data_IF_277955237326
#
_entry.id   IF_277955237326
#
_cell.length_a   1.000
_cell.length_b   1.000
_cell.length_c   1.000
_cell.angle_alpha   90.00
_cell.angle_beta   90.00
_cell.angle_gamma   90.00
#
_symmetry.space_group_name_H-M   'P 1'
#
loop_
_entity.id
_entity.type
_entity.pdbx_description
1 polymer ?
#
# COMPACT_ATOMS: atom_id res chain seq x y z
N UNK A 1 52.42 -7.03 -24.54
CA UNK A 1 52.11 -7.99 -26.09
C UNK A 1 50.82 -7.78 -25.99
N UNK A 2 50.32 -6.73 -27.08
CA UNK A 2 48.89 -6.66 -27.18
C UNK A 2 48.31 -5.80 -26.29
N UNK A 3 47.99 -4.56 -26.43
CA UNK A 3 47.82 -3.72 -26.93
C UNK A 3 46.03 -3.01 -27.60
N UNK A 4 45.89 -2.09 -27.41
CA UNK A 4 44.47 -1.39 -27.74
C UNK A 4 43.85 -1.68 -28.92
N UNK A 5 42.27 -1.31 -28.61
CA UNK A 5 41.78 -0.52 -29.79
C UNK A 5 40.37 0.24 -29.05
N UNK A 6 40.22 1.27 -29.35
CA UNK A 6 39.65 2.41 -28.88
C UNK A 6 38.92 2.25 -30.35
N UNK A 7 37.27 2.74 -31.00
CA UNK A 7 36.77 3.17 -32.38
C UNK A 7 36.02 4.19 -31.44
N UNK A 8 36.47 5.71 -32.22
CA UNK A 8 36.19 6.81 -32.75
C UNK A 8 35.40 6.75 -34.09
N UNK A 9 34.51 7.46 -34.37
CA UNK A 9 34.33 8.22 -35.39
C UNK A 9 32.85 8.68 -35.33
N UNK A 10 33.41 10.27 -35.87
CA UNK A 10 32.57 11.67 -35.93
C UNK A 10 31.54 11.72 -36.74
N UNK A 11 30.57 12.61 -36.81
CA UNK A 11 30.10 13.37 -37.63
C UNK A 11 30.18 13.14 -39.72
N UNK A 12 28.33 13.26 -39.54
CA UNK A 12 27.70 14.39 -40.12
C UNK A 12 26.31 14.02 -40.46
N UNK A 13 25.42 14.83 -40.04
CA UNK A 13 25.07 16.45 -40.45
C UNK A 13 24.54 16.32 -41.29
N UNK A 14 23.05 16.70 -40.98
CA UNK A 14 21.97 17.36 -41.50
C UNK A 14 20.28 17.85 -40.86
N UNK A 15 20.12 18.94 -40.82
CA UNK A 15 19.11 19.85 -40.23
C UNK A 15 17.83 19.90 -40.86
N UNK A 16 16.77 19.29 -40.39
CA UNK A 16 15.16 19.98 -40.67
C UNK A 16 14.78 19.74 -39.48
N UNK A 17 14.19 21.40 -39.43
CA UNK A 17 13.17 21.66 -38.44
C UNK A 17 11.30 21.19 -39.03
N UNK A 18 10.57 21.25 -38.16
CA UNK A 18 9.50 21.83 -38.13
C UNK A 18 9.00 22.26 -37.23
N UNK A 19 8.11 23.96 -37.15
CA UNK A 19 6.94 24.26 -37.07
C UNK A 19 6.52 23.60 -35.86
N UNK A 20 6.24 24.81 -34.59
CA UNK A 20 5.26 25.37 -33.61
C UNK A 20 3.91 24.90 -34.25
N UNK A 21 3.35 24.63 -32.49
CA UNK A 21 1.69 24.26 -33.02
C UNK A 21 1.64 24.36 -31.09
N UNK A 22 1.18 25.67 -31.07
CA UNK A 22 0.36 25.84 -29.49
C UNK A 22 -1.27 25.17 -29.19
N UNK A 23 -1.35 24.17 -28.61
CA UNK A 23 -2.66 23.50 -28.33
C UNK A 23 -2.96 24.42 -26.98
N UNK A 24 -3.58 25.55 -26.94
CA UNK A 24 -4.46 26.15 -25.75
C UNK A 24 -6.03 24.93 -25.75
N UNK A 25 -6.21 24.01 -24.90
CA UNK A 25 -6.82 23.65 -24.36
C UNK A 25 -8.14 24.36 -23.60
N UNK A 26 -9.55 24.87 -24.36
CA UNK A 26 -10.10 25.83 -23.06
C UNK A 26 -11.30 24.62 -22.75
N UNK A 27 -11.48 24.79 -21.62
CA UNK A 27 -11.75 23.68 -20.91
C UNK A 27 -13.73 24.84 -20.16
N UNK A 28 -14.58 24.43 -21.16
CA UNK A 28 -15.89 25.15 -20.70
C UNK A 28 -16.50 23.63 -19.43
N UNK A 29 -17.01 25.23 -18.43
CA UNK A 29 -17.79 24.61 -17.00
C UNK A 29 -18.91 25.23 -17.45
N UNK A 30 -19.98 24.01 -17.73
CA UNK A 30 -21.54 24.23 -17.37
C UNK A 30 -22.19 23.31 -16.35
N UNK A 31 -23.04 23.82 -15.74
CA UNK A 31 -23.57 22.96 -14.49
C UNK A 31 -24.52 22.09 -14.64
N UNK A 32 -25.44 21.01 -14.27
CA UNK A 32 -26.45 20.58 -14.17
C UNK A 32 -27.55 20.88 -13.32
N UNK A 33 -28.72 21.03 -13.77
CA UNK A 33 -29.89 21.25 -12.68
C UNK A 33 -29.98 19.60 -12.03
N UNK A 34 -30.54 20.46 -10.71
CA UNK A 34 -31.11 19.36 -9.91
C UNK A 34 -32.77 19.98 -10.33
N UNK A 35 -33.41 18.37 -9.95
CA UNK A 35 -34.80 18.02 -9.85
C UNK A 35 -35.15 17.04 -8.40
N UNK A 36 -35.79 17.94 -7.62
CA UNK A 36 -36.73 17.44 -6.39
C UNK A 36 -37.70 17.09 -6.15
N UNK A 37 -38.18 15.35 -6.40
CA UNK A 37 -39.85 15.96 -6.54
C UNK A 37 -39.67 14.84 -4.86
N UNK A 38 -40.98 15.99 -4.63
CA UNK A 38 -41.39 15.59 -3.08
C UNK A 38 -43.03 15.09 -3.27
N UNK A 39 -43.40 13.78 -2.59
CA UNK A 39 -44.50 13.63 -2.22
C UNK A 39 -44.37 12.99 -0.60
N UNK A 40 -45.60 14.25 -0.48
CA UNK A 40 -45.95 13.64 1.15
C UNK A 40 -47.23 13.29 1.09
N UNK A 41 -47.14 12.52 2.90
CA UNK A 41 -47.85 11.27 3.21
C UNK A 41 -48.45 11.83 4.36
N UNK A 42 -49.57 11.75 5.70
CA UNK A 42 -50.10 12.76 6.25
C UNK A 42 -49.71 12.35 8.04
N UNK A 43 -49.97 13.59 8.88
CA UNK A 43 -49.64 12.96 10.23
C UNK A 43 -50.44 12.41 10.96
N UNK A 44 -50.07 11.28 11.76
CA UNK A 44 -50.74 10.67 12.83
C UNK A 44 -50.29 11.12 14.29
N UNK A 45 -51.76 11.88 14.72
CA UNK A 45 -52.19 11.76 16.01
C UNK A 45 -51.03 11.71 17.23
N UNK A 46 -50.54 12.28 17.94
CA UNK A 46 -50.16 12.34 19.41
C UNK A 46 -51.24 12.25 20.54
N UNK A 47 -50.90 11.17 21.47
CA UNK A 47 -51.22 11.07 22.41
C UNK A 47 -50.63 11.18 24.00
N UNK A 48 -50.91 12.29 24.57
CA UNK A 48 -50.21 12.69 25.95
C UNK A 48 -50.27 11.76 26.71
N UNK A 49 -49.15 11.49 27.90
CA UNK A 49 -49.68 11.12 29.15
C UNK A 49 -48.06 11.69 29.61
N UNK A 50 -48.15 12.68 30.79
CA UNK A 50 -47.47 13.25 31.27
C UNK A 50 -46.92 12.42 32.85
N UNK A 51 -46.10 12.04 33.37
CA UNK A 51 -45.87 11.88 34.85
C UNK A 51 -44.34 12.24 34.79
N UNK A 52 -43.99 13.25 35.96
CA UNK A 52 -42.89 13.40 36.46
C UNK A 52 -42.14 12.12 37.08
N UNK A 53 -40.53 12.43 37.35
CA UNK A 53 -39.70 13.51 37.71
C UNK A 53 -38.33 12.97 38.19
N UNK A 54 -37.19 13.66 37.63
CA UNK A 54 -35.63 13.91 38.42
C UNK A 54 -34.80 14.63 37.02
N UNK A 55 -34.38 15.59 37.58
CA UNK A 55 -33.14 16.13 36.69
C UNK A 55 -31.70 15.54 37.27
N UNK A 56 -30.99 14.54 35.98
CA UNK A 56 -29.51 14.46 36.12
C UNK A 56 -29.08 15.00 34.68
N UNK A 57 -28.29 16.12 34.97
CA UNK A 57 -27.89 16.99 33.36
C UNK A 57 -26.67 15.86 33.33
N UNK A 58 -26.63 15.14 31.97
CA UNK A 58 -25.10 14.44 31.53
C UNK A 58 -25.06 15.09 29.92
N UNK A 59 -24.46 15.47 29.90
CA UNK A 59 -23.96 15.73 28.18
C UNK A 59 -24.02 14.84 26.99
N UNK A 60 -24.72 14.35 26.98
CA UNK A 60 -24.51 13.65 26.00
C UNK A 60 -23.99 13.77 24.61
N UNK A 61 -23.13 13.20 24.47
CA UNK A 61 -22.55 13.33 23.19
C UNK A 61 -23.51 12.47 21.82
N UNK A 62 -22.90 13.14 20.62
CA UNK A 62 -24.13 13.13 19.34
C UNK A 62 -24.14 11.69 19.33
N UNK A 63 -25.10 10.61 18.99
CA UNK A 63 -25.08 9.46 18.64
C UNK A 63 -24.73 9.48 17.13
N UNK A 64 -23.82 8.87 16.60
CA UNK A 64 -22.87 8.73 15.15
C UNK A 64 -24.44 8.72 14.55
N UNK A 65 -25.10 9.06 13.39
CA UNK A 65 -26.65 8.87 12.61
C UNK A 65 -25.93 7.74 11.95
N UNK A 66 -27.09 6.64 12.12
CA UNK A 66 -26.94 5.42 11.60
C UNK A 66 -26.58 5.49 9.58
N UNK A 67 -25.36 5.05 9.28
CA UNK A 67 -25.34 5.07 7.77
C UNK A 67 -26.67 4.55 7.13
N UNK A 68 -27.27 4.89 6.30
CA UNK A 68 -27.87 3.59 5.66
C UNK A 68 -26.40 2.51 4.90
N UNK A 69 -26.95 1.27 5.14
CA UNK A 69 -26.28 0.24 4.52
C UNK A 69 -27.05 0.37 3.16
N UNK A 70 -26.57 0.17 2.29
CA UNK A 70 -26.95 0.62 1.11
C UNK A 70 -26.41 -0.89 0.73
N UNK A 71 -27.15 -1.66 0.64
CA UNK A 71 -27.61 -3.38 0.37
C UNK A 71 -27.42 -3.10 -1.50
N UNK A 72 -26.25 -3.08 -2.02
CA UNK A 72 -26.27 -2.76 -3.54
C UNK A 72 -26.60 -4.35 -4.10
N UNK A 73 -28.39 -4.38 -4.26
CA UNK A 73 -29.44 -5.64 -5.34
C UNK A 73 -28.34 -5.30 -6.10
N UNK A 74 -27.84 -6.48 -6.45
CA UNK A 74 -26.90 -6.64 -7.65
C UNK A 74 -27.42 -6.48 -8.95
N UNK A 75 -27.42 -5.36 -10.08
CA UNK A 75 -28.35 -5.23 -11.53
C UNK A 75 -27.83 -6.29 -12.16
N UNK A 76 -29.09 -6.51 -12.55
CA UNK A 76 -29.70 -7.32 -13.84
C UNK A 76 -27.97 -7.97 -13.91
N UNK A 77 -28.06 -9.53 -14.15
CA UNK A 77 -27.07 -9.95 -14.98
C UNK A 77 -27.83 -10.28 -16.27
N UNK A 78 -27.64 -9.71 -17.20
CA UNK A 78 -27.89 -9.69 -18.34
C UNK A 78 -27.04 -10.86 -18.97
N UNK A 79 -26.79 -11.96 -18.99
CA UNK A 79 -26.39 -13.37 -19.24
C UNK A 79 -26.84 -14.59 -18.78
N UNK A 80 -27.85 -14.70 -19.77
CA UNK A 80 -28.02 -16.20 -19.79
C UNK A 80 -27.96 -16.85 -17.95
N UNK A 81 -29.26 -16.39 -17.38
CA UNK A 81 -29.13 -16.98 -15.97
C UNK A 81 -30.42 -18.26 -16.46
N UNK A 82 -29.54 -19.64 -17.09
CA UNK A 82 -30.39 -20.96 -16.77
C UNK A 82 -31.30 -20.54 -15.63
N UNK A 83 -32.28 -20.62 -15.59
CA UNK A 83 -33.38 -20.53 -14.65
C UNK A 83 -33.15 -21.37 -14.10
N UNK A 84 -32.14 -21.75 -12.16
CA UNK A 84 -32.06 -22.60 -11.26
C UNK A 84 -33.43 -23.22 -11.14
N UNK A 85 -34.00 -24.03 -12.06
CA UNK A 85 -35.26 -24.94 -11.69
C UNK A 85 -34.61 -26.00 -10.27
N UNK A 86 -35.64 -25.42 -9.59
CA UNK A 86 -35.61 -26.06 -8.44
C UNK A 86 -35.43 -27.88 -8.43
N UNK A 87 -34.64 -28.75 -8.52
CA UNK A 87 -34.58 -30.47 -8.70
C UNK A 87 -35.84 -30.51 -7.94
N UNK A 88 -37.06 -30.61 -7.62
CA UNK A 88 -38.41 -30.70 -7.71
C UNK A 88 -39.26 -30.55 -8.53
N UNK A 89 -38.96 -29.98 -9.54
CA UNK A 89 -40.06 -29.23 -10.49
C UNK A 89 -40.93 -28.77 -10.49
N UNK A 90 -41.32 -28.37 -9.06
CA UNK A 90 -42.30 -27.68 -8.32
C UNK A 90 -42.17 -26.07 -8.55
N UNK A 91 -43.90 -25.25 -8.73
CA UNK A 91 -43.05 -23.67 -8.62
C UNK A 91 -42.87 -22.93 -7.33
N UNK A 92 -42.33 -21.89 -7.24
CA UNK A 92 -42.78 -21.07 -6.01
C UNK A 92 -43.42 -21.14 -5.51
N UNK A 93 -44.54 -21.01 -6.01
CA UNK A 93 -45.87 -20.74 -5.61
C UNK A 93 -46.50 -22.19 -4.67
N UNK A 94 -46.36 -22.86 -5.19
CA UNK A 94 -46.16 -24.69 -4.20
C UNK A 94 -45.78 -24.59 -3.55
N UNK A 95 -44.36 -23.99 -3.29
CA UNK A 95 -43.00 -24.47 -2.65
C UNK A 95 -43.57 -23.50 -1.11
N UNK A 96 -44.24 -22.23 -1.50
CA UNK A 96 -44.57 -21.12 -0.74
C UNK A 96 -46.10 -21.92 0.00
N UNK A 97 -46.51 -22.27 -0.48
CA UNK A 97 -48.11 -22.94 0.00
C UNK A 97 -47.94 -24.38 0.84
N UNK A 98 -47.30 -24.74 0.43
CA UNK A 98 -46.50 -25.78 1.39
C UNK A 98 -45.98 -25.57 2.85
N UNK A 99 -45.04 -24.59 2.16
CA UNK A 99 -43.88 -23.77 3.74
C UNK A 99 -45.21 -23.46 4.66
N UNK A 100 -46.45 -22.76 3.88
CA UNK A 100 -47.30 -22.08 4.92
C UNK A 100 -48.40 -23.14 5.66
N UNK A 101 -48.60 -23.87 4.82
CA UNK A 101 -48.55 -25.07 5.18
C UNK A 101 -48.00 -26.56 6.05
N UNK A 102 -46.82 -25.71 6.75
CA UNK A 102 -46.04 -26.50 7.23
C UNK A 102 -45.66 -27.84 6.91
N UNK A 103 -46.04 -28.04 5.63
CA UNK A 103 -45.23 -29.24 4.74
C UNK A 103 -43.80 -29.40 4.29
N UNK A 104 -43.01 -29.17 5.28
CA UNK A 104 -41.46 -29.13 4.99
C UNK A 104 -40.94 -29.78 4.14
N UNK A 105 -40.46 -31.08 3.33
CA UNK A 105 -39.92 -32.15 2.84
C UNK A 105 -38.66 -32.49 3.56
N UNK A 106 -38.66 -33.74 3.70
CA UNK A 106 -37.23 -34.30 4.61
C UNK A 106 -36.09 -33.38 3.68
N UNK A 107 -35.28 -33.02 4.11
CA UNK A 107 -33.71 -32.52 3.52
C UNK A 107 -33.47 -33.88 3.51
N UNK A 108 -32.65 -33.67 2.18
CA UNK A 108 -32.15 -35.13 1.59
C UNK A 108 -30.51 -34.91 1.84
N UNK A 109 -30.50 -36.34 2.39
CA UNK A 109 -29.35 -36.89 3.01
C UNK A 109 -28.26 -36.28 2.30
N UNK A 110 -26.76 -35.23 3.20
CA UNK A 110 -26.02 -35.04 2.52
C UNK A 110 -24.82 -36.16 1.86
N UNK A 111 -25.07 -35.56 0.73
CA UNK A 111 -24.07 -36.08 -0.16
C UNK A 111 -22.55 -35.96 0.08
N UNK A 112 -21.73 -36.89 0.76
CA UNK A 112 -20.89 -37.24 0.75
C UNK A 112 -20.26 -37.37 -0.33
N UNK A 113 -19.31 -36.96 -0.72
CA UNK A 113 -18.41 -37.78 -2.02
C UNK A 113 -17.62 -39.11 -2.08
N UNK A 114 -17.89 -39.80 -2.88
CA UNK A 114 -17.20 -41.19 -2.77
C UNK A 114 -15.60 -40.76 -3.04
N UNK A 115 -14.76 -42.16 -1.82
CA UNK A 115 -13.44 -42.30 -2.17
C UNK A 115 -13.04 -42.81 -3.38
N UNK A 116 -12.41 -42.67 -4.17
CA UNK A 116 -11.88 -43.02 -5.48
C UNK A 116 -11.66 -44.51 -5.25
N UNK A 117 -12.02 -45.36 -6.40
CA UNK A 117 -11.64 -46.58 -6.63
C UNK A 117 -10.38 -47.18 -6.01
N UNK A 118 -10.28 -48.63 -5.34
CA UNK A 118 -9.29 -49.28 -4.74
C UNK A 118 -8.38 -48.22 -3.48
N UNK A 119 -9.32 -47.53 -2.96
CA UNK A 119 -8.98 -46.68 -1.66
C UNK A 119 -9.40 -47.55 -0.42
N UNK A 120 -8.57 -48.35 0.76
CA UNK A 120 -8.36 -49.32 1.38
C UNK A 120 -9.41 -48.92 2.66
N UNK A 121 -10.24 -49.65 2.61
CA UNK A 121 -11.41 -49.43 4.01
C UNK A 121 -10.57 -49.57 5.57
N UNK A 122 -10.19 -48.29 5.98
CA UNK A 122 -10.26 -48.13 7.47
C UNK A 122 -10.72 -47.83 8.07
N UNK A 123 -10.84 -48.15 9.89
CA UNK A 123 -11.25 -47.82 10.81
C UNK A 123 -11.03 -46.58 11.07
N UNK A 124 -11.98 -45.79 11.43
CA UNK A 124 -11.73 -44.15 11.42
C UNK A 124 -10.60 -44.13 13.22
N UNK A 125 -9.58 -43.64 12.81
CA UNK A 125 -8.93 -43.32 13.71
C UNK A 125 -10.06 -42.25 15.14
N UNK A 126 -9.95 -42.72 16.57
CA UNK A 126 -10.29 -42.25 17.44
C UNK A 126 -9.91 -41.16 17.98
N UNK A 127 -9.24 -39.66 17.48
CA UNK A 127 -8.79 -38.69 17.80
C UNK A 127 -9.86 -37.33 18.24
N UNK A 128 -9.39 -36.82 19.24
CA UNK A 128 -10.30 -35.49 19.54
C UNK A 128 -9.85 -34.54 19.22
N UNK A 129 -8.28 -34.47 18.75
CA UNK A 129 -7.63 -33.31 17.75
C UNK A 129 -7.81 -33.62 16.54
N UNK A 130 -7.85 -32.79 15.58
CA UNK A 130 -7.62 -32.70 14.76
C UNK A 130 -7.87 -31.11 13.77
N UNK A 131 -6.28 -30.96 13.96
CA UNK A 131 -5.87 -29.12 13.52
C UNK A 131 -6.25 -29.06 11.70
N UNK A 132 -6.75 -30.26 10.92
CA UNK A 132 -7.18 -30.19 9.71
C UNK A 132 -8.74 -29.29 9.92
N UNK A 133 -9.32 -29.50 11.22
CA UNK A 133 -10.45 -28.91 11.43
C UNK A 133 -10.83 -27.34 10.99
N UNK A 134 -9.95 -26.49 11.68
CA UNK A 134 -9.60 -24.85 11.37
C UNK A 134 -9.33 -24.75 9.72
N UNK A 135 -9.39 -25.57 8.64
CA UNK A 135 -8.36 -25.17 7.35
C UNK A 135 -9.14 -25.86 6.66
N UNK A 136 -10.59 -26.37 6.73
CA UNK A 136 -11.21 -27.06 5.98
C UNK A 136 -12.26 -25.69 5.04
N UNK A 137 -12.24 -24.68 5.45
CA UNK A 137 -12.66 -23.82 4.47
C UNK A 137 -11.83 -22.11 4.70
N UNK A 138 -11.87 -21.36 3.71
CA UNK A 138 -11.15 -20.22 3.62
C UNK A 138 -11.76 -19.30 4.58
N UNK A 139 -13.09 -19.24 5.08
CA UNK A 139 -14.07 -18.85 6.74
C UNK A 139 -13.43 -19.14 7.90
N UNK A 140 -13.01 -20.25 7.78
CA UNK A 140 -12.39 -21.13 8.78
C UNK A 140 -10.52 -20.61 9.16
N UNK A 141 -10.33 -20.58 7.95
CA UNK A 141 -8.86 -20.22 8.04
C UNK A 141 -8.53 -18.89 8.97
N UNK A 142 -9.61 -17.63 8.19
CA UNK A 142 -9.57 -16.47 8.27
C UNK A 142 -9.84 -16.70 10.12
N UNK A 143 -10.96 -17.05 10.34
CA UNK A 143 -11.09 -16.77 11.45
C UNK A 143 -10.53 -17.44 12.86
N UNK A 144 -9.19 -17.96 12.44
CA UNK A 144 -7.64 -18.48 13.68
C UNK A 144 -7.36 -18.41 12.81
N UNK A 145 -6.69 -16.81 12.06
CA UNK A 145 -5.84 -16.56 11.49
C UNK A 145 -4.98 -15.51 12.33
N UNK A 146 -3.75 -15.82 12.62
CA UNK A 146 -2.84 -15.34 13.94
C UNK A 146 -2.34 -13.74 14.05
N UNK A 147 -1.55 -13.95 12.71
CA UNK A 147 -1.11 -12.85 11.90
C UNK A 147 -1.62 -12.17 10.57
N UNK A 148 -1.65 -11.11 10.55
CA UNK A 148 -2.36 -10.08 9.51
C UNK A 148 -1.26 -9.29 9.40
N UNK A 149 -0.88 -9.10 8.06
CA UNK A 149 0.12 -7.91 7.60
C UNK A 149 -0.62 -6.88 6.79
N UNK A 150 -0.66 -5.69 6.44
CA UNK A 150 -1.25 -4.67 6.25
C UNK A 150 0.24 -3.96 5.36
N UNK A 151 -0.53 -3.00 4.34
CA UNK A 151 0.72 -1.85 3.86
C UNK A 151 1.39 -1.12 5.04
N UNK A 152 0.57 -0.83 6.23
CA UNK A 152 1.47 0.28 7.21
C UNK A 152 2.23 -0.35 7.62
N UNK A 153 2.25 -2.05 7.80
CA UNK A 153 3.75 -2.79 8.39
C UNK A 153 5.19 -3.21 7.53
N UNK A 154 4.30 -2.22 6.40
CA UNK A 154 5.86 -2.09 5.48
C UNK A 154 6.48 -1.24 5.10
N UNK A 155 8.28 -1.47 5.12
CA UNK A 155 8.94 -0.26 4.84
C UNK A 155 9.52 -0.05 3.33
N UNK A 156 9.55 1.00 2.60
CA UNK A 156 10.00 0.53 1.35
C UNK A 156 11.46 1.26 0.95
N UNK A 157 12.28 0.67 0.79
CA UNK A 157 13.90 1.08 0.03
C UNK A 157 13.69 1.98 -0.79
N UNK A 158 14.11 2.65 -0.95
CA UNK A 158 13.90 3.84 -1.55
C UNK A 158 15.51 4.05 -2.45
N UNK A 159 16.21 3.84 -3.29
CA UNK A 159 17.68 4.21 -3.75
C UNK A 159 17.44 6.01 -4.95
N UNK A 160 18.50 6.62 -4.22
CA UNK A 160 18.20 8.34 -4.78
C UNK A 160 19.26 8.57 -5.65
N UNK A 161 19.28 9.46 -6.31
CA UNK A 161 20.55 9.96 -6.85
C UNK A 161 20.11 12.01 -7.06
N UNK A 162 21.16 12.54 -7.32
CA UNK A 162 21.57 13.81 -8.00
C UNK A 162 20.85 14.02 -9.22
N UNK A 163 20.86 13.41 -10.19
CA UNK A 163 19.93 13.22 -11.55
C UNK A 163 18.86 13.39 -11.61
N UNK A 164 18.19 14.25 -12.95
CA UNK A 164 16.81 14.39 -12.77
C UNK A 164 16.24 13.36 -13.82
N UNK A 165 16.68 12.81 -14.14
CA UNK A 165 15.94 11.29 -14.39
C UNK A 165 16.00 9.95 -13.87
N UNK A 166 15.40 9.12 -13.80
CA UNK A 166 15.03 7.88 -13.08
C UNK A 166 16.39 6.61 -13.45
N UNK A 167 16.96 6.10 -13.19
CA UNK A 167 17.82 5.44 -14.27
C UNK A 167 17.47 3.61 -13.43
N UNK A 168 17.30 2.60 -13.99
CA UNK A 168 17.16 1.50 -13.86
C UNK A 168 18.38 0.50 -13.48
N UNK A 169 17.95 -0.11 -11.90
CA UNK A 169 19.15 -1.01 -11.39
C UNK A 169 19.23 -2.53 -12.13
N UNK A 170 20.16 -2.60 -12.78
CA UNK A 170 19.98 -3.92 -13.37
C UNK A 170 20.04 -5.17 -13.06
N UNK A 171 20.72 -5.31 -11.53
CA UNK A 171 20.42 -6.14 -10.78
C UNK A 171 19.35 -6.84 -10.16
N UNK A 172 18.86 -5.38 -10.11
CA UNK A 172 16.72 -6.01 -9.21
C UNK A 172 15.85 -5.04 -10.33
N UNK A 173 15.53 -5.99 -11.41
CA UNK A 173 14.56 -5.67 -11.93
C UNK A 173 12.92 -5.15 -11.40
N UNK A 174 12.82 -4.02 -12.23
CA UNK A 174 11.75 -2.66 -11.28
C UNK A 174 11.81 -1.87 -10.24
N UNK A 175 13.45 -1.92 -9.95
CA UNK A 175 13.88 -1.00 -8.78
C UNK A 175 14.40 0.53 -9.84
N UNK A 176 14.67 1.57 -9.58
CA UNK A 176 15.28 2.26 -9.59
C UNK A 176 16.09 3.14 -8.95
N UNK A 177 17.38 3.54 -9.17
CA UNK A 177 17.48 4.68 -8.90
C UNK A 177 16.67 6.35 -8.78
N UNK A 178 16.56 6.53 -8.40
CA UNK A 178 15.14 7.71 -8.32
C UNK A 178 16.13 9.26 -8.44
N UNK A 179 15.77 10.25 -9.54
CA UNK A 179 15.92 11.24 -9.42
C UNK A 179 15.22 11.85 -8.22
N UNK A 180 15.72 12.73 -6.82
CA UNK A 180 15.73 12.89 -5.35
C UNK A 180 14.56 14.10 -5.52
N UNK A 181 14.29 14.97 -6.87
CA UNK A 181 13.21 15.48 -6.66
C UNK A 181 12.09 15.64 -7.53
N UNK A 182 12.02 14.74 -8.06
CA UNK A 182 10.90 14.38 -9.25
C UNK A 182 10.48 12.64 -8.73
N UNK A 183 10.99 11.90 -9.49
CA UNK A 183 10.76 10.63 -9.53
C UNK A 183 10.49 10.23 -8.18
N UNK A 184 11.67 11.10 -6.95
CA UNK A 184 11.43 9.88 -5.86
C UNK A 184 10.02 10.51 -4.94
N UNK A 185 9.31 11.77 -5.85
CA UNK A 185 7.84 12.08 -5.01
C UNK A 185 6.87 11.66 -5.86
N UNK A 186 6.87 10.80 -6.94
CA UNK A 186 6.30 10.34 -6.93
C UNK A 186 6.19 8.94 -6.94
N UNK A 187 6.98 8.47 -6.45
CA UNK A 187 6.95 6.93 -5.87
C UNK A 187 6.64 6.86 -4.20
N UNK A 188 6.59 8.16 -3.49
CA UNK A 188 6.35 8.33 -2.57
C UNK A 188 4.95 8.54 -2.66
N UNK A 189 4.57 9.11 -3.61
CA UNK A 189 3.10 9.26 -3.54
C UNK A 189 2.03 8.02 -4.00
N UNK A 190 2.73 7.37 -4.80
CA UNK A 190 1.89 5.77 -5.33
C UNK A 190 1.95 4.94 -4.05
N UNK A 191 2.93 4.94 -3.55
CA UNK A 191 3.48 4.15 -2.25
C UNK A 191 2.34 4.37 -1.31
N UNK A 192 2.26 5.44 -0.84
CA UNK A 192 1.12 6.38 0.24
C UNK A 192 -0.68 5.60 -0.55
N UNK A 193 -1.09 5.88 -1.71
CA UNK A 193 -1.91 5.29 -2.45
C UNK A 193 -2.06 3.92 -2.05
N UNK A 194 -1.38 3.24 -1.58
CA UNK A 194 -1.72 1.99 -1.54
C UNK A 194 -1.38 1.67 0.24
N UNK A 195 -1.11 2.34 1.35
CA UNK A 195 -0.92 2.48 2.46
C UNK A 195 0.42 2.21 2.46
N UNK A 196 1.30 2.15 2.20
CA UNK A 196 2.82 2.40 2.77
C UNK A 196 3.60 3.67 2.94
N UNK A 197 3.49 3.79 4.54
CA UNK A 197 4.05 5.44 4.61
C UNK A 197 5.50 5.12 5.37
N UNK A 198 5.99 4.41 5.07
CA UNK A 198 7.45 4.31 5.85
C UNK A 198 8.65 4.11 4.84
N UNK A 199 9.45 4.62 5.11
CA UNK A 199 10.63 4.71 4.17
C UNK A 199 12.28 4.72 4.16
N UNK A 200 12.42 3.87 3.77
CA UNK A 200 14.13 4.16 3.97
C UNK A 200 15.17 4.53 2.61
N UNK A 201 15.88 5.62 2.80
CA UNK A 201 16.71 5.87 1.82
C UNK A 201 17.88 5.75 1.78
N UNK A 202 18.31 5.32 0.15
CA UNK A 202 19.64 4.52 0.05
C UNK A 202 20.03 5.72 -1.02
N UNK A 203 21.57 6.19 -0.52
CA UNK A 203 22.37 7.21 -1.32
C UNK A 203 22.82 6.59 -2.81
N UNK A 204 22.94 7.23 -4.07
CA UNK A 204 24.08 7.22 -4.98
C UNK A 204 24.69 8.30 -4.80
N UNK A 205 25.63 8.55 -4.26
CA UNK A 205 26.54 9.93 -4.12
C UNK A 205 27.57 9.80 -5.35
N UNK A 206 27.66 10.72 -5.91
CA UNK A 206 28.31 11.19 -7.07
C UNK A 206 29.95 10.75 -6.32
N UNK A 207 30.68 10.06 -7.18
CA UNK A 207 31.78 9.77 -6.91
C UNK A 207 33.08 9.93 -6.71
N UNK A 208 32.84 11.55 -7.15
CA UNK A 208 33.65 13.08 -7.27
C UNK A 208 33.49 13.23 -5.70
N UNK A 209 32.52 13.07 -4.66
CA UNK A 209 32.47 13.52 -3.35
C UNK A 209 32.48 12.60 -2.47
N UNK A 210 33.49 10.97 -2.63
CA UNK A 210 33.51 9.89 -2.24
C UNK A 210 35.17 10.35 -1.42
N UNK A 211 35.04 10.20 -0.38
CA UNK A 211 36.48 10.05 0.32
C UNK A 211 36.74 9.14 1.03
N UNK A 212 38.51 8.65 1.52
CA UNK A 212 38.35 7.42 2.37
C UNK A 212 37.62 7.80 3.84
N UNK A 213 37.54 8.87 4.30
CA UNK A 213 37.18 9.38 5.77
C UNK A 213 35.61 9.25 5.54
N UNK A 214 34.74 9.40 4.46
CA UNK A 214 33.50 9.60 4.07
C UNK A 214 32.54 11.11 4.62
N UNK A 215 33.35 12.12 3.95
CA UNK A 215 33.00 13.18 5.01
C UNK A 215 31.58 13.88 4.15
N UNK A 216 31.22 13.27 3.50
CA UNK A 216 29.82 13.58 2.27
C UNK A 216 28.54 13.28 3.17
N UNK A 217 28.97 12.00 4.31
CA UNK A 217 28.07 11.80 4.67
C UNK A 217 27.30 12.40 6.01
N UNK A 218 28.38 13.49 6.65
CA UNK A 218 27.65 14.65 7.34
C UNK A 218 27.54 15.71 7.01
N UNK A 219 27.99 16.18 5.37
CA UNK A 219 27.21 17.28 4.95
C UNK A 219 25.69 17.43 5.31
N UNK A 220 25.28 18.87 5.39
CA UNK A 220 23.91 19.30 5.78
C UNK A 220 23.74 19.69 4.59
N UNK A 221 24.26 19.72 3.64
CA UNK A 221 23.31 20.37 2.15
C UNK A 221 23.97 18.73 1.44
N UNK A 222 24.04 18.01 2.18
CA UNK A 222 24.29 16.67 0.77
C UNK A 222 22.91 15.99 0.65
N UNK A 223 22.29 14.94 -0.41
CA UNK A 223 21.70 14.61 -0.91
C UNK A 223 20.87 14.21 0.58
N UNK A 224 21.04 13.40 1.33
CA UNK A 224 20.40 12.69 1.97
C UNK A 224 19.88 13.71 2.99
N UNK A 225 20.04 14.54 3.52
CA UNK A 225 19.59 15.77 4.45
C UNK A 225 18.21 16.52 3.79
N UNK A 226 19.07 16.85 2.63
CA UNK A 226 18.29 17.58 1.20
C UNK A 226 16.86 17.08 1.05
N UNK A 227 16.94 15.77 0.34
CA UNK A 227 15.54 14.45 0.38
C UNK A 227 14.98 14.32 1.68
N UNK A 228 15.35 14.49 2.93
CA UNK A 228 14.26 14.62 4.10
C UNK A 228 13.77 15.60 4.57
N UNK A 229 14.58 16.61 3.79
CA UNK A 229 13.93 17.91 4.15
C UNK A 229 12.34 18.00 3.34
N UNK A 230 12.85 18.09 2.10
CA UNK A 230 12.22 17.68 0.63
C UNK A 230 10.90 17.04 1.05
N UNK A 231 11.13 15.47 1.66
CA UNK A 231 9.63 14.57 1.70
C UNK A 231 9.15 14.78 3.08
N UNK A 232 9.46 15.58 4.02
CA UNK A 232 9.04 16.56 5.19
C UNK A 232 8.21 17.60 4.79
N UNK A 233 8.33 18.51 4.16
CA UNK A 233 8.09 19.12 3.86
C UNK A 233 6.60 18.83 3.08
N UNK A 234 6.42 18.27 2.23
CA UNK A 234 5.16 17.79 1.22
C UNK A 234 4.60 16.72 2.00
N UNK A 235 4.88 16.23 2.58
CA UNK A 235 4.40 14.71 3.83
C UNK A 235 5.05 14.73 4.70
N UNK A 236 4.77 15.58 6.03
CA UNK A 236 5.14 15.47 7.08
C UNK A 236 4.49 14.59 7.79
N UNK A 237 3.89 13.32 7.69
CA UNK A 237 3.15 12.31 8.22
C UNK A 237 3.99 11.10 8.28
N UNK A 238 4.65 10.87 6.54
CA UNK A 238 4.94 9.99 6.50
C UNK A 238 6.90 9.37 7.78
N UNK A 239 7.03 8.35 8.02
CA UNK A 239 8.13 7.75 8.57
C UNK A 239 9.37 7.54 7.62
N UNK A 240 10.21 8.38 8.06
CA UNK A 240 11.81 8.27 7.06
C UNK A 240 12.61 7.69 8.05
N UNK A 241 13.39 6.59 7.35
CA UNK A 241 14.86 6.01 8.37
C UNK A 241 15.68 6.32 6.99
N UNK A 242 16.76 6.66 7.94
CA UNK A 242 18.03 6.65 6.86
C UNK A 242 19.24 5.86 7.52
N UNK A 243 19.76 6.03 6.52
CA UNK A 243 21.27 4.29 6.69
C UNK A 243 22.27 5.32 7.40
N UNK A 244 23.11 4.86 8.04
CA UNK A 244 23.89 5.37 9.19
C UNK A 244 25.20 3.75 8.75
N UNK A 245 26.14 4.51 7.82
CA UNK A 245 27.20 3.95 7.20
C UNK A 245 27.97 4.77 6.32
N UNK A 246 29.31 4.29 6.25
CA UNK A 246 29.95 5.11 5.06
C UNK A 246 30.51 4.78 4.01
N UNK A 247 29.71 3.71 3.49
CA UNK A 247 29.97 2.80 2.32
C UNK A 247 29.38 3.61 0.83
N UNK A 248 27.75 4.55 1.50
CA UNK A 248 27.89 5.29 -0.46
C UNK A 248 28.84 5.98 -0.59
N UNK A 249 29.80 6.76 0.41
CA UNK A 249 30.54 8.01 1.06
C UNK A 249 32.27 7.88 0.75
N UNK A 250 32.28 6.32 0.90
CA UNK A 250 33.71 5.62 0.73
C UNK A 250 34.38 5.56 -0.53
N UNK A 251 35.46 6.31 -0.77
CA UNK A 251 35.89 6.03 -2.26
C UNK A 251 36.84 4.27 -2.37
N UNK A 252 36.71 3.92 -1.01
CA UNK A 252 36.91 2.30 -0.99
C UNK A 252 35.85 1.63 -0.94
N UNK A 253 34.48 1.68 -0.62
CA UNK A 253 33.28 0.75 -0.46
C UNK A 253 32.70 0.59 0.83
N UNK A 254 33.77 0.78 1.66
CA UNK A 254 33.65 -0.20 3.60
C UNK A 254 32.72 0.74 4.10
N UNK A 255 32.12 0.30 5.28
CA UNK A 255 31.01 1.21 6.10
C UNK A 255 31.94 1.81 6.79
N UNK A 256 33.41 1.51 6.86
CA UNK A 256 34.40 1.90 7.66
C UNK A 256 35.79 2.77 7.20
N UNK A 257 36.45 3.79 7.97
CA UNK A 257 37.65 4.16 7.29
C UNK A 257 38.60 3.31 7.35
N UNK A 258 39.22 2.94 6.06
CA UNK A 258 40.09 1.66 6.08
C UNK A 258 41.59 2.20 6.10
N UNK A 259 42.46 1.43 7.10
CA UNK A 259 43.86 2.24 7.08
C UNK A 259 44.28 1.46 6.24
N UNK A 260 45.66 1.47 5.83
CA UNK A 260 46.95 1.48 4.82
C UNK A 260 47.14 -0.46 4.42
N UNK A 261 46.84 -0.87 5.89
CA UNK A 261 46.83 -2.70 5.92
C UNK A 261 45.59 -3.38 6.11
N UNK A 262 44.18 -2.62 5.26
CA UNK A 262 43.60 -3.08 5.47
C UNK A 262 42.26 -3.31 6.23
N UNK A 263 42.70 -2.60 7.48
CA UNK A 263 41.71 -3.05 8.96
C UNK A 263 41.22 -1.57 9.11
N UNK A 264 39.63 -1.97 9.26
CA UNK A 264 38.55 -1.12 9.61
C UNK A 264 38.53 -0.20 10.47
N UNK A 265 38.99 0.68 11.07
CA UNK A 265 39.30 1.62 12.39
C UNK A 265 38.44 2.15 13.05
N UNK A 266 37.83 1.21 13.92
CA UNK A 266 36.54 1.25 14.60
C UNK A 266 35.94 2.42 15.74
N UNK A 267 36.78 3.11 15.99
CA UNK A 267 36.72 4.47 17.03
C UNK A 267 36.08 5.80 16.29
N UNK A 268 37.21 5.70 15.23
CA UNK A 268 37.12 6.81 14.08
C UNK A 268 35.98 6.75 13.20
N UNK A 269 35.86 5.02 12.62
CA UNK A 269 34.13 5.32 12.10
C UNK A 269 33.23 5.03 13.10
N UNK A 270 33.25 5.17 13.93
CA UNK A 270 31.94 5.55 14.72
C UNK A 270 32.09 6.96 14.98
N UNK A 271 33.04 7.22 15.07
CA UNK A 271 33.02 9.02 15.04
C UNK A 271 32.15 9.73 13.81
N UNK A 272 32.64 9.31 13.20
CA UNK A 272 31.86 9.60 11.57
C UNK A 272 30.61 9.12 11.65
N UNK A 273 30.16 8.50 11.44
CA UNK A 273 28.77 8.00 11.92
C UNK A 273 27.80 8.23 12.91
N UNK A 274 28.38 8.95 13.82
CA UNK A 274 27.59 9.81 15.81
C UNK A 274 27.51 11.20 14.22
N UNK A 275 28.31 11.63 13.87
CA UNK A 275 28.19 12.75 13.19
C UNK A 275 27.52 12.70 11.79
N UNK A 276 27.08 11.39 11.46
CA UNK A 276 26.00 11.43 10.18
C UNK A 276 24.90 10.60 10.61
N UNK A 277 24.89 10.30 11.87
CA UNK A 277 23.14 10.28 12.64
C UNK A 277 22.95 11.87 13.15
N UNK A 278 23.78 12.66 13.46
CA UNK A 278 23.36 13.85 13.71
C UNK A 278 22.34 14.84 12.91
N UNK A 279 23.48 14.86 11.45
CA UNK A 279 23.29 15.82 10.22
C UNK A 279 21.98 15.42 9.28
N UNK A 280 21.78 13.46 9.58
CA UNK A 280 20.28 13.59 9.24
C UNK A 280 18.95 13.86 9.95
N UNK A 281 18.93 14.07 11.09
CA UNK A 281 18.12 14.59 12.25
C UNK A 281 17.71 16.31 11.14
N UNK A 282 16.18 16.58 10.91
CA UNK A 282 15.92 17.62 10.58
C UNK A 282 15.81 18.59 11.97
N UNK A 283 16.73 19.54 11.88
CA UNK A 283 16.12 20.41 12.55
C UNK A 283 14.74 21.22 12.35
N UNK A 284 13.65 21.21 12.96
CA UNK A 284 12.81 22.62 12.99
C UNK A 284 13.40 23.69 13.42
N UNK A 285 13.06 24.60 12.31
CA UNK A 285 13.28 26.06 12.41
C UNK A 285 12.64 26.73 13.18
N UNK A 286 11.70 26.07 14.27
CA UNK A 286 11.32 26.49 15.56
C UNK A 286 11.89 26.03 16.74
N UNK A 287 12.96 25.64 16.46
CA UNK A 287 13.71 25.20 18.01
C UNK A 287 15.01 25.73 18.22
N UNK A 288 15.35 26.92 17.43
CA UNK A 288 16.36 28.15 17.42
C UNK A 288 15.81 29.52 18.36
#
# INVERSE_FOLDING_TARGET
MHSQQYNKSLLSGERHHPSTSTLRFSASRQPHPAMASTVAFPPAIAVGANVQHSRRTSSLRPVPRARPVAARASAERDGAAAAVQARSGRTIEECEADAVAGKFPAAPPPTRPQAPSGTPEIRPLDMAKRPRRNRRSPALRAAFQETSITPANLVLPLFIHEGEEDTPIGAMPGCFRLGWRHGLLEEVYKSRDVGVNSFVLFPKVPDGLKTQTGDEAYNDNGLVPRTIRLLKDKYPDIVIYTDVALDPYSSDGHDGIVREDGVIMNDETVHQLCKQAVSQVPFPESAL
#
